data_IF_221311022543
#
_entry.id   IF_221311022543
#
_cell.length_a   1.000
_cell.length_b   1.000
_cell.length_c   1.000
_cell.angle_alpha   90.00
_cell.angle_beta   90.00
_cell.angle_gamma   90.00
#
_symmetry.space_group_name_H-M   'P 1'
#
loop_
_entity.id
_entity.type
_entity.pdbx_description
1 polymer ?
#
# COMPACT_ATOMS: atom_id res chain seq x y z
N UNK A 1 -6.54 8.70 12.32
CA UNK A 1 -5.84 8.24 11.46
C UNK A 1 -5.96 6.41 11.19
N UNK A 2 -6.61 5.88 10.07
CA UNK A 2 -6.66 4.05 10.40
C UNK A 2 -5.04 3.50 10.41
N UNK A 3 -4.39 3.07 11.51
CA UNK A 3 -3.46 2.64 11.42
C UNK A 3 -2.86 1.31 10.12
N UNK A 4 -4.49 0.54 10.10
CA UNK A 4 -4.16 -0.79 9.16
C UNK A 4 -4.45 0.21 7.92
N UNK A 5 -4.62 0.99 7.82
CA UNK A 5 -4.95 1.24 5.99
C UNK A 5 -3.71 1.87 5.44
N UNK A 6 -2.72 2.17 6.43
CA UNK A 6 -1.11 3.08 5.94
C UNK A 6 -0.50 2.23 5.20
N UNK A 7 -0.44 1.23 3.93
CA UNK A 7 0.48 0.74 2.88
C UNK A 7 1.27 1.45 1.69
N UNK A 8 1.57 0.93 0.87
CA UNK A 8 2.06 1.30 -0.12
C UNK A 8 0.73 1.04 -1.07
N UNK A 9 0.53 2.81 -1.49
CA UNK A 9 -0.27 2.15 -2.40
C UNK A 9 0.44 2.57 -4.39
N UNK A 10 -0.48 1.41 -5.01
CA UNK A 10 0.05 1.12 -6.24
C UNK A 10 -0.54 2.64 -7.27
N UNK A 11 0.16 3.08 -8.23
CA UNK A 11 -0.49 3.98 -9.56
C UNK A 11 -0.22 3.45 -10.99
N UNK A 12 -1.10 3.52 -11.64
CA UNK A 12 -1.05 2.95 -12.75
C UNK A 12 -0.86 4.31 -13.62
N UNK A 13 0.21 4.26 -14.43
CA UNK A 13 0.55 5.51 -15.43
C UNK A 13 0.55 4.97 -16.76
N UNK A 14 0.61 5.85 -17.90
CA UNK A 14 1.04 5.87 -19.33
C UNK A 14 1.77 6.51 -19.63
N UNK A 15 2.58 6.47 -20.57
CA UNK A 15 3.92 7.45 -21.34
C UNK A 15 3.65 7.19 -22.47
N UNK A 16 3.89 7.63 -23.82
CA UNK A 16 4.10 7.51 -24.72
C UNK A 16 5.33 6.89 -24.87
N UNK A 17 6.42 7.01 -24.81
CA UNK A 17 7.47 6.46 -25.05
C UNK A 17 8.07 5.36 -23.71
N UNK A 18 7.08 5.07 -22.85
CA UNK A 18 7.49 3.73 -22.01
C UNK A 18 6.26 2.88 -22.44
N UNK A 19 4.73 2.95 -22.20
CA UNK A 19 3.59 2.42 -22.69
C UNK A 19 2.87 2.40 -20.90
N UNK A 20 2.40 1.68 -20.40
CA UNK A 20 1.41 1.16 -19.32
C UNK A 20 2.80 0.80 -18.24
N UNK A 21 3.36 1.36 -17.11
CA UNK A 21 3.66 0.80 -15.87
C UNK A 21 3.06 0.95 -14.93
N UNK A 22 3.41 0.42 -13.75
CA UNK A 22 2.77 0.83 -12.17
C UNK A 22 4.01 1.28 -11.65
N UNK A 23 3.52 2.40 -10.52
CA UNK A 23 4.19 3.01 -9.69
C UNK A 23 3.84 2.80 -8.35
N UNK A 24 4.81 2.30 -7.92
CA UNK A 24 4.74 2.46 -6.15
C UNK A 24 4.69 3.88 -5.35
N UNK A 25 3.13 3.95 -5.45
CA UNK A 25 3.57 5.72 -4.44
C UNK A 25 3.37 4.89 -2.74
N UNK A 26 4.71 4.96 -2.19
CA UNK A 26 4.41 5.51 -1.15
C UNK A 26 4.04 6.05 -0.10
N UNK A 27 3.07 5.99 1.09
CA UNK A 27 2.77 7.03 1.35
C UNK A 27 3.46 8.19 2.22
N UNK A 28 3.24 9.21 2.00
CA UNK A 28 3.79 10.28 2.21
C UNK A 28 3.58 10.44 3.89
N UNK A 29 3.83 10.16 4.41
CA UNK A 29 3.69 10.10 5.88
C UNK A 29 4.79 11.07 6.87
N UNK A 30 4.36 11.60 7.75
CA UNK A 30 5.00 12.33 8.92
C UNK A 30 4.88 12.06 9.94
N UNK A 31 5.50 11.96 11.19
CA UNK A 31 5.16 11.93 12.41
C UNK A 31 5.28 13.62 13.27
N UNK A 32 4.50 13.94 13.83
CA UNK A 32 5.22 14.92 14.33
C UNK A 32 5.14 14.91 15.80
N UNK A 33 6.31 15.97 16.22
CA UNK A 33 6.21 15.69 17.75
C UNK A 33 6.11 17.20 18.14
N UNK A 34 6.10 17.43 19.64
CA UNK A 34 6.10 18.91 19.66
C UNK A 34 7.52 19.71 19.89
N UNK A 35 8.80 19.28 19.08
CA UNK A 35 9.75 19.66 18.64
C UNK A 35 10.56 19.60 17.37
N UNK A 36 9.50 18.55 16.55
CA UNK A 36 10.43 17.99 15.62
C UNK A 36 9.39 17.33 14.65
N UNK A 37 9.26 17.65 12.79
CA UNK A 37 8.44 16.62 12.56
C UNK A 37 9.42 15.70 11.98
N UNK A 38 9.07 14.56 11.91
CA UNK A 38 10.15 13.39 11.16
C UNK A 38 9.17 12.96 9.73
N UNK A 39 10.25 12.53 8.93
CA UNK A 39 9.84 12.63 7.67
C UNK A 39 9.92 10.49 7.27
N UNK A 40 8.73 10.03 6.95
CA UNK A 40 8.75 9.07 7.18
C UNK A 40 9.04 8.18 5.77
N UNK A 41 10.03 7.29 5.50
CA UNK A 41 10.69 6.92 4.20
C UNK A 41 9.67 5.75 3.85
N UNK A 42 9.41 4.60 4.73
CA UNK A 42 8.81 3.25 4.13
C UNK A 42 7.68 2.92 5.17
N UNK A 43 6.58 2.39 4.87
CA UNK A 43 5.71 1.86 5.80
C UNK A 43 5.89 0.33 5.81
N UNK A 44 5.62 -0.69 6.70
CA UNK A 44 5.61 -1.99 6.83
C UNK A 44 6.42 -2.42 5.99
N UNK A 45 8.01 -2.71 5.39
CA UNK A 45 8.38 -3.04 5.17
C UNK A 45 10.06 -3.13 5.36
N UNK A 46 10.96 -3.52 4.36
CA UNK A 46 12.34 -3.81 5.04
C UNK A 46 13.13 -2.40 5.59
N UNK A 47 13.26 -2.22 6.41
CA UNK A 47 14.49 -1.09 7.39
C UNK A 47 15.88 -1.10 6.50
N UNK A 48 16.00 0.04 5.68
CA UNK A 48 17.18 0.66 4.93
C UNK A 48 17.58 1.89 5.59
N UNK A 49 18.93 1.20 5.30
CA UNK A 49 19.69 2.52 5.68
C UNK A 49 19.54 3.53 5.37
N UNK A 50 19.98 4.37 6.56
CA UNK A 50 19.70 5.87 6.39
C UNK A 50 18.47 6.50 6.16
N UNK A 51 17.19 5.37 6.72
CA UNK A 51 16.04 5.61 5.89
C UNK A 51 15.19 5.21 7.80
N UNK A 52 13.75 6.07 8.24
CA UNK A 52 12.91 5.95 8.87
C UNK A 52 11.90 5.44 8.03
N UNK A 53 11.58 3.94 8.73
CA UNK A 53 10.65 2.97 8.93
C UNK A 53 9.43 3.04 9.69
N UNK A 54 8.04 3.54 9.09
CA UNK A 54 7.04 2.61 10.24
C UNK A 54 6.40 1.57 10.20
N UNK A 55 6.33 0.76 11.05
CA UNK A 55 5.65 -0.26 11.58
C UNK A 55 4.32 -0.58 12.04
N UNK A 56 3.48 -0.86 11.61
CA UNK A 56 1.84 -0.99 12.16
C UNK A 56 2.02 -2.75 12.14
N UNK A 57 1.06 -2.87 13.15
CA UNK A 57 0.39 -4.20 13.02
C UNK A 57 -0.19 -5.25 11.84
N UNK A 58 -0.54 -4.43 10.77
CA UNK A 58 -0.14 -5.23 9.34
C UNK A 58 1.06 -5.62 8.91
N UNK A 59 2.00 -5.51 9.68
CA UNK A 59 3.28 -5.90 9.24
C UNK A 59 3.36 -7.00 9.16
N UNK A 60 2.95 -7.97 11.10
CA UNK A 60 2.74 -8.32 11.28
C UNK A 60 3.22 -8.53 12.77
N UNK A 61 3.62 -9.14 13.79
CA UNK A 61 3.13 -9.50 15.38
C UNK A 61 4.67 -8.72 15.91
N UNK A 62 5.67 -8.20 15.18
CA UNK A 62 6.78 -7.64 15.19
C UNK A 62 7.61 -7.23 14.08
N UNK A 63 8.52 -6.00 14.10
CA UNK A 63 9.05 -4.99 13.36
C UNK A 63 10.11 -6.41 12.72
N UNK A 64 10.26 -7.47 13.31
CA UNK A 64 11.53 -8.51 12.69
C UNK A 64 12.98 -7.63 12.04
N UNK A 65 13.18 -6.54 12.57
CA UNK A 65 14.44 -5.80 12.52
C UNK A 65 15.62 -6.01 13.85
N UNK A 66 16.92 -5.92 13.76
CA UNK A 66 17.75 -6.08 14.43
C UNK A 66 18.42 -4.99 15.46
N UNK A 67 19.44 -5.27 16.23
CA UNK A 67 19.86 -4.36 17.21
C UNK A 67 20.72 -2.84 16.73
N UNK A 68 21.08 -3.04 15.15
CA UNK A 68 21.80 -1.90 14.62
C UNK A 68 20.98 -0.69 13.98
N UNK A 69 19.61 -0.85 14.63
CA UNK A 69 18.85 0.22 14.37
C UNK A 69 18.43 0.59 15.65
N UNK A 70 17.34 1.73 15.98
CA UNK A 70 16.72 2.14 17.44
C UNK A 70 15.04 2.10 17.18
N UNK A 71 14.67 1.71 18.06
CA UNK A 71 13.26 2.04 17.43
C UNK A 71 11.89 2.89 18.63
N UNK A 72 11.46 3.08 17.98
CA UNK A 72 10.48 3.94 19.27
C UNK A 72 8.98 3.71 18.78
N UNK A 73 8.24 2.77 19.91
CA UNK A 73 7.29 2.31 20.32
C UNK A 73 6.18 3.74 20.65
N UNK A 74 5.26 3.66 19.98
CA UNK A 74 3.86 5.10 20.10
C UNK A 74 2.80 4.21 20.56
N UNK A 75 2.01 4.37 21.89
CA UNK A 75 0.44 3.62 21.95
C UNK A 75 -0.26 4.68 22.67
N UNK A 76 -1.39 4.75 21.72
CA UNK A 76 -2.64 5.83 21.77
C UNK A 76 -1.75 7.17 21.66
N UNK A 77 -0.82 7.65 20.74
CA UNK A 77 -0.57 8.97 20.28
C UNK A 77 1.07 9.37 21.21
N UNK A 78 1.43 7.99 22.07
CA UNK A 78 2.60 8.88 22.84
C UNK A 78 3.63 7.24 23.06
N UNK A 79 4.97 8.22 22.68
CA UNK A 79 6.05 6.94 22.88
C UNK A 79 5.79 6.26 24.44
N UNK A 80 5.61 4.71 24.14
CA UNK A 80 5.80 3.78 25.10
C UNK A 80 7.00 3.36 25.40
N UNK A 81 7.58 2.64 24.39
CA UNK A 81 9.12 2.36 24.82
C UNK A 81 10.13 2.96 23.37
N UNK A 82 11.14 2.89 23.76
CA UNK A 82 12.71 3.17 23.27
C UNK A 82 13.44 2.11 23.39
N UNK A 83 14.22 1.81 21.84
CA UNK A 83 15.53 0.64 22.29
C UNK A 83 16.13 0.23 21.03
N UNK A 84 16.85 -0.26 21.03
CA UNK A 84 17.46 -1.16 19.80
C UNK A 84 16.75 -2.43 19.97
N UNK A 85 16.72 -2.91 18.53
CA UNK A 85 16.10 -4.41 18.23
C UNK A 85 14.81 -4.50 17.64
N UNK A 86 14.26 -5.55 17.57
CA UNK A 86 12.97 -6.11 17.90
C UNK A 86 11.34 -5.13 18.61
N UNK A 87 10.74 -4.61 18.04
CA UNK A 87 9.61 -4.61 18.91
C UNK A 87 8.18 -5.11 18.10
N UNK A 88 7.39 -5.64 19.49
CA UNK A 88 6.40 -6.30 19.30
C UNK A 88 5.46 -5.13 18.74
N UNK A 89 4.51 -5.47 17.76
CA UNK A 89 3.14 -4.67 17.01
C UNK A 89 2.15 -5.17 17.40
N UNK A 90 0.70 -4.06 17.99
CA UNK A 90 -0.08 -4.66 18.87
C UNK A 90 -1.07 -3.79 18.03
N UNK A 91 -2.39 -3.98 18.43
CA UNK A 91 -3.44 -3.04 18.42
C UNK A 91 -3.51 -1.66 18.89
N UNK A 92 -3.38 -0.70 18.14
CA UNK A 92 -3.48 0.87 18.55
C UNK A 92 -2.02 1.25 18.72
N UNK A 93 -0.95 0.79 18.11
CA UNK A 93 0.28 1.13 18.20
C UNK A 93 0.86 1.18 17.06
N UNK A 94 2.25 1.85 16.98
CA UNK A 94 2.96 1.66 15.59
C UNK A 94 4.44 1.87 16.20
N UNK A 95 5.14 1.21 15.38
CA UNK A 95 6.86 1.84 15.84
C UNK A 95 7.69 2.36 14.69
N UNK A 96 7.79 3.10 14.96
CA UNK A 96 9.30 4.48 14.07
C UNK A 96 10.69 3.31 14.05
N UNK A 97 10.99 3.02 13.25
CA UNK A 97 12.21 1.79 13.21
C UNK A 97 13.14 2.88 12.26
N UNK A 98 14.71 3.15 12.81
CA UNK A 98 15.52 4.03 12.04
C UNK A 98 16.76 3.49 12.02
N UNK A 99 17.70 3.37 11.11
CA UNK A 99 18.75 2.91 10.51
C UNK A 99 20.02 4.00 10.55
N UNK A 100 21.52 3.91 10.79
CA UNK A 100 22.14 4.48 10.27
C UNK A 100 21.84 6.13 10.67
N UNK A 101 22.51 7.01 10.01
CA UNK A 101 22.38 8.55 10.14
C UNK A 101 20.61 9.33 10.64
N UNK A 102 19.02 8.16 10.16
CA UNK A 102 18.33 8.57 10.80
C UNK A 102 17.74 7.97 11.95
N UNK A 103 18.96 7.62 12.45
CA UNK A 103 18.64 7.24 14.03
C UNK A 103 18.90 8.55 14.79
N UNK A 104 19.49 9.24 14.36
CA UNK A 104 19.43 10.71 15.59
C UNK A 104 18.17 11.45 15.16
N UNK A 105 17.70 11.19 14.32
CA UNK A 105 16.22 11.79 14.89
C UNK A 105 15.57 11.13 14.98
N UNK A 106 15.57 10.10 15.71
CA UNK A 106 14.64 9.44 16.99
C UNK A 106 15.08 9.35 18.16
N UNK A 107 16.47 9.33 18.59
CA UNK A 107 17.38 9.47 19.64
C UNK A 107 16.35 10.55 20.89
N UNK A 108 15.88 11.84 20.56
CA UNK A 108 16.11 12.69 21.53
C UNK A 108 14.04 12.24 21.72
N UNK A 109 13.67 11.36 21.31
CA UNK A 109 12.23 11.04 21.91
C UNK A 109 12.03 10.37 22.95
N UNK A 110 11.44 10.45 24.20
CA UNK A 110 11.38 9.95 25.41
C UNK A 110 10.28 9.31 26.04
N UNK A 111 10.27 7.83 26.50
CA UNK A 111 8.84 7.75 27.13
C UNK A 111 7.87 9.24 27.43
N UNK A 112 6.60 8.79 27.14
CA UNK A 112 5.49 9.86 26.87
C UNK A 112 4.96 10.68 26.16
N UNK A 113 6.54 11.12 25.24
CA UNK A 113 6.62 12.14 24.40
C UNK A 113 5.57 11.84 23.01
N UNK A 114 4.82 13.00 22.81
CA UNK A 114 3.30 13.20 22.08
C UNK A 114 3.96 12.76 20.36
N UNK A 115 3.31 11.56 19.89
CA UNK A 115 3.59 11.32 18.53
C UNK A 115 2.37 11.52 17.84
N UNK A 116 2.19 12.34 16.74
CA UNK A 116 0.97 11.85 15.82
C UNK A 116 1.38 11.67 14.41
N UNK A 117 0.64 10.35 13.97
CA UNK A 117 1.12 10.40 12.33
C UNK A 117 0.07 11.55 11.32
N UNK A 118 0.36 12.16 10.23
CA UNK A 118 -0.34 12.48 9.22
C UNK A 118 0.44 12.48 8.25
N UNK A 119 -0.63 13.03 7.17
CA UNK A 119 -0.15 12.89 5.55
C UNK A 119 1.01 13.97 5.25
N UNK A 120 2.12 13.70 4.55
CA UNK A 120 2.88 14.71 4.41
C UNK A 120 2.04 15.20 2.43
N UNK A 121 2.15 16.91 2.94
CA UNK A 121 1.16 17.62 1.93
C UNK A 121 3.04 17.49 0.88
N UNK A 122 3.22 16.59 0.08
CA UNK A 122 3.51 17.05 -1.14
C UNK A 122 2.84 17.81 -1.97
N UNK A 123 3.31 19.24 -2.06
CA UNK A 123 2.84 20.01 -3.45
C UNK A 123 3.20 19.17 -4.66
N UNK A 124 1.88 18.44 -4.92
CA UNK A 124 2.22 17.83 -6.16
C UNK A 124 2.70 18.67 -7.22
N UNK A 125 4.16 18.35 -7.64
CA UNK A 125 4.74 18.61 -9.09
C UNK A 125 3.66 17.83 -10.08
N UNK A 126 2.71 18.80 -10.43
CA UNK A 126 2.04 18.63 -11.61
C UNK A 126 2.95 18.32 -12.41
N UNK A 127 3.52 16.88 -13.15
CA UNK A 127 3.75 16.44 -14.43
C UNK A 127 2.91 16.66 -15.49
N UNK A 128 3.35 17.91 -16.02
CA UNK A 128 2.51 18.67 -17.08
C UNK A 128 2.72 17.73 -18.43
N UNK A 129 3.00 16.07 -18.37
CA UNK A 129 3.84 15.34 -18.97
C UNK A 129 2.13 14.67 -18.93
N UNK A 130 1.27 14.79 -20.28
CA UNK A 130 0.17 14.04 -20.82
C UNK A 130 0.14 12.51 -20.46
N UNK A 131 -0.24 12.06 -19.35
CA UNK A 131 -0.08 10.57 -19.18
C UNK A 131 -1.33 10.38 -18.44
N UNK A 132 -2.54 9.51 -18.68
CA UNK A 132 -3.65 9.25 -17.51
C UNK A 132 -2.76 8.47 -16.41
N UNK A 133 -3.16 9.01 -15.16
CA UNK A 133 -2.81 8.60 -13.66
C UNK A 133 -4.00 7.77 -13.26
N UNK A 134 -3.74 6.62 -12.94
CA UNK A 134 -4.93 5.70 -11.81
C UNK A 134 -4.42 5.59 -10.81
N UNK A 135 -5.11 6.36 -9.77
CA UNK A 135 -4.16 5.52 -8.54
C UNK A 135 -5.10 4.41 -7.75
N UNK A 136 -4.88 3.35 -7.07
CA UNK A 136 -5.88 2.37 -6.76
C UNK A 136 -5.66 2.12 -5.26
N UNK A 137 -5.66 1.04 -4.97
CA UNK A 137 -5.51 0.57 -3.63
C UNK A 137 -4.33 -0.20 -3.11
N UNK A 138 -4.66 -1.14 -2.14
CA UNK A 138 -3.16 -1.62 -1.96
C UNK A 138 -2.51 -2.54 -2.68
N UNK A 139 -1.08 -2.08 -3.23
CA UNK A 139 0.05 -2.29 -3.95
C UNK A 139 0.22 -4.06 -3.77
N UNK A 140 0.02 -4.80 -4.46
CA UNK A 140 -0.04 -6.66 -4.42
C UNK A 140 0.97 -7.41 -4.90
N UNK A 141 1.59 -6.88 -5.77
CA UNK A 141 2.63 -7.45 -7.00
C UNK A 141 3.45 -6.18 -7.13
N UNK A 142 5.00 -6.81 -6.85
CA UNK A 142 5.80 -5.90 -7.20
C UNK A 142 7.36 -6.71 -7.76
N UNK A 143 7.63 -6.18 -9.09
CA UNK A 143 8.95 -7.16 -9.84
C UNK A 143 8.51 -8.94 -9.91
N UNK A 144 7.33 -9.12 -9.47
CA UNK A 144 7.39 -10.71 -9.58
C UNK A 144 6.42 -11.09 -8.31
N UNK A 145 6.74 -10.91 -7.33
CA UNK A 145 6.82 -11.18 -5.74
C UNK A 145 5.39 -10.57 -5.58
N UNK A 146 4.70 -11.07 -4.49
CA UNK A 146 3.58 -10.66 -3.62
C UNK A 146 4.59 -9.66 -2.50
N UNK A 147 3.76 -8.41 -2.38
CA UNK A 147 4.36 -7.17 -1.10
C UNK A 147 2.88 -6.72 -0.68
N UNK A 148 1.81 -7.11 -0.68
CA UNK A 148 0.53 -6.82 -0.13
C UNK A 148 0.48 -6.84 1.55
N UNK A 149 -0.56 -6.95 2.55
CA UNK A 149 0.05 -6.76 3.45
C UNK A 149 -0.75 -8.41 3.72
N UNK A 150 -0.70 -9.19 4.66
CA UNK A 150 -1.37 -10.69 5.28
C UNK A 150 -2.85 -10.30 5.07
N UNK A 151 -3.74 -10.92 4.33
CA UNK A 151 -4.81 -10.70 4.45
C UNK A 151 -5.93 -12.25 4.29
N UNK A 152 -6.58 -12.73 5.15
CA UNK A 152 -7.65 -14.12 4.83
C UNK A 152 -8.53 -13.84 4.32
N UNK A 153 -9.17 -12.62 4.15
CA UNK A 153 -10.78 -12.84 3.79
C UNK A 153 -10.75 -12.47 2.08
N UNK A 154 -11.86 -13.31 1.89
CA UNK A 154 -12.11 -13.58 0.50
C UNK A 154 -12.86 -12.13 0.29
N UNK A 155 -12.95 -11.47 -0.75
CA UNK A 155 -13.93 -10.81 -1.22
C UNK A 155 -14.08 -10.57 -2.95
N UNK A 156 -14.81 -9.75 -3.17
CA UNK A 156 -14.81 -9.26 -4.78
C UNK A 156 -13.99 -8.13 -4.95
N UNK A 157 -13.14 -8.39 -5.92
CA UNK A 157 -11.84 -7.90 -6.13
C UNK A 157 -11.56 -7.64 -7.57
N UNK A 158 -11.19 -6.02 -7.76
CA UNK A 158 -10.52 -5.84 -8.75
C UNK A 158 -9.10 -5.38 -8.64
N UNK A 159 -8.31 -5.99 -9.58
CA UNK A 159 -6.84 -5.76 -9.73
C UNK A 159 -6.31 -5.31 -11.06
N UNK A 160 -5.47 -4.66 -11.25
CA UNK A 160 -4.77 -3.83 -12.42
C UNK A 160 -3.47 -4.26 -12.30
N UNK A 161 -2.39 -4.72 -13.44
CA UNK A 161 -1.37 -5.44 -13.49
C UNK A 161 -0.61 -4.63 -14.68
N UNK A 162 0.74 -4.42 -14.90
CA UNK A 162 1.73 -4.46 -15.50
C UNK A 162 2.40 -5.86 -16.11
N UNK A 163 2.86 -6.36 -17.48
CA UNK A 163 3.75 -7.10 -18.11
C UNK A 163 4.67 -6.82 -18.14
N UNK A 164 6.28 -7.43 -18.19
CA UNK A 164 6.81 -7.19 -18.72
C UNK A 164 7.54 -6.27 -19.94
N UNK A 165 6.51 -6.67 -20.89
CA UNK A 165 5.90 -6.34 -22.06
C UNK A 165 5.06 -4.91 -22.20
N UNK A 166 4.98 -4.15 -20.98
CA UNK A 166 4.31 -3.11 -20.83
C UNK A 166 2.53 -3.30 -21.10
N UNK A 167 2.55 -4.35 -21.57
CA UNK A 167 0.76 -4.72 -21.33
C UNK A 167 0.37 -4.15 -19.93
N UNK A 168 -1.42 -3.34 -20.18
CA UNK A 168 -1.99 -3.79 -19.58
C UNK A 168 -3.03 -5.01 -19.10
N UNK A 169 -3.13 -5.68 -18.06
CA UNK A 169 -3.69 -6.53 -17.09
C UNK A 169 -4.64 -6.12 -16.55
N UNK A 170 -5.86 -6.38 -16.66
CA UNK A 170 -7.49 -6.15 -15.52
C UNK A 170 -7.76 -7.38 -15.27
N UNK A 171 -8.03 -7.82 -14.10
CA UNK A 171 -8.32 -8.87 -13.61
C UNK A 171 -10.08 -8.71 -12.00
N UNK A 172 -10.67 -9.12 -12.61
CA UNK A 172 -11.93 -8.94 -11.46
C UNK A 172 -12.45 -10.36 -11.40
N UNK A 173 -12.65 -10.78 -9.82
CA UNK A 173 -13.03 -11.76 -8.91
C UNK A 173 -14.53 -11.05 -8.12
N UNK A 174 -15.87 -11.92 -8.73
CA UNK A 174 -16.81 -11.87 -7.78
C UNK A 174 -16.70 -12.98 -6.67
N UNK A 175 -17.46 -12.30 -5.27
CA UNK A 175 -17.80 -13.76 -4.68
C UNK A 175 -18.91 -13.29 -4.43
N UNK A 176 -20.19 -12.82 -4.74
CA UNK A 176 -21.44 -12.97 -4.77
C UNK A 176 -22.31 -14.66 -5.43
N UNK A 177 -21.67 -15.28 -6.45
CA UNK A 177 -22.42 -15.98 -7.49
C UNK A 177 -22.18 -17.48 -6.52
N UNK A 178 -22.64 -18.84 -7.32
CA UNK A 178 -22.27 -20.05 -6.91
C UNK A 178 -21.14 -20.76 -7.27
N UNK A 179 -20.47 -20.28 -8.66
CA UNK A 179 -19.02 -20.54 -8.75
C UNK A 179 -18.29 -19.84 -8.06
N UNK A 180 -18.41 -18.72 -7.17
CA UNK A 180 -16.98 -17.80 -6.80
C UNK A 180 -17.02 -17.26 -5.35
N UNK A 181 -16.08 -17.97 -4.78
CA UNK A 181 -16.03 -17.86 -2.82
C UNK A 181 -15.19 -15.86 -2.70
N UNK A 182 -15.24 -15.58 -4.14
CA UNK A 182 -14.18 -14.47 -3.91
C UNK A 182 -12.63 -15.20 -3.94
N UNK A 183 -11.80 -13.72 -3.40
CA UNK A 183 -10.50 -14.03 -3.33
C UNK A 183 -10.13 -13.19 -2.29
N UNK A 184 -8.68 -13.66 -1.80
CA UNK A 184 -7.70 -13.12 -1.07
C UNK A 184 -6.51 -12.10 -1.47
N UNK A 185 -6.12 -10.80 -1.02
CA UNK A 185 -5.14 -9.99 -1.93
C UNK A 185 -4.04 -10.96 -2.80
N UNK A 186 -3.43 -12.09 -1.89
CA UNK A 186 -1.89 -12.92 -2.44
C UNK A 186 -2.96 -13.91 -3.37
N UNK A 187 -3.99 -14.39 -3.47
CA UNK A 187 -4.71 -15.38 -4.50
C UNK A 187 -5.08 -14.22 -5.90
N UNK A 188 -5.41 -12.92 -5.77
CA UNK A 188 -5.73 -11.91 -6.69
C UNK A 188 -3.98 -11.40 -6.68
N UNK A 189 -2.70 -11.47 -6.53
CA UNK A 189 -1.92 -11.34 -7.07
C UNK A 189 -1.38 -12.54 -7.58
N UNK A 190 -1.65 -13.22 -7.23
CA UNK A 190 -1.16 -14.86 -7.62
C UNK A 190 -1.87 -14.96 -9.43
N UNK A 191 -3.16 -14.51 -9.33
CA UNK A 191 -3.97 -14.76 -10.49
C UNK A 191 -3.11 -13.77 -11.69
N UNK A 192 -3.27 -12.33 -11.06
CA UNK A 192 -2.39 -11.06 -12.16
C UNK A 192 -1.04 -11.80 -12.66
N UNK A 193 0.04 -12.80 -12.00
CA UNK A 193 0.88 -13.64 -11.88
C UNK A 193 0.90 -13.91 -12.86
N UNK A 194 -0.77 -15.17 -13.20
CA UNK A 194 -0.90 -16.23 -13.62
C UNK A 194 -0.96 -15.87 -15.25
N UNK A 195 -1.60 -14.30 -15.55
CA UNK A 195 -1.84 -13.85 -16.32
C UNK A 195 -0.79 -12.81 -16.95
N UNK A 196 0.60 -12.96 -16.48
CA UNK A 196 2.29 -13.13 -16.87
C UNK A 196 2.12 -11.20 -16.56
N UNK A 197 1.35 -10.45 -15.29
CA UNK A 197 1.58 -9.07 -14.63
C UNK A 197 2.82 -9.51 -14.16
N UNK A 198 4.04 -8.69 -13.68
CA UNK A 198 4.97 -8.54 -12.92
C UNK A 198 4.81 -7.13 -11.69
N UNK A 199 3.90 -6.40 -11.73
CA UNK A 199 3.42 -5.24 -11.09
C UNK A 199 1.90 -5.22 -10.71
N UNK A 200 1.46 -4.83 -9.81
CA UNK A 200 -0.06 -5.05 -9.49
C UNK A 200 -0.39 -4.19 -8.39
N UNK A 201 -1.51 -3.57 -8.46
CA UNK A 201 -2.54 -2.94 -7.11
C UNK A 201 -3.67 -3.77 -7.19
N UNK A 202 -4.62 -3.50 -5.85
CA UNK A 202 -5.93 -4.01 -5.54
C UNK A 202 -6.54 -2.82 -6.50
N UNK A 203 -7.29 -2.38 -7.49
CA UNK A 203 -8.39 -0.85 -7.65
C UNK A 203 -9.26 -0.81 -6.68
N UNK A 204 -10.28 -2.23 -6.17
CA UNK A 204 -11.78 -1.80 -5.45
C UNK A 204 -11.50 -3.61 -4.98
N UNK A 205 -12.26 -3.45 -3.13
CA UNK A 205 -12.24 -4.83 -2.89
C UNK A 205 -14.23 -4.55 -2.28
N UNK A 206 -14.60 -3.62 -3.14
CA UNK A 206 -16.52 -3.45 -2.30
C UNK A 206 -17.09 -3.41 -3.50
N UNK A 207 -18.14 -4.32 -3.24
CA UNK A 207 -19.64 -4.68 -4.09
C UNK A 207 -19.23 -5.44 -5.04
N UNK A 208 -20.01 -5.28 -6.07
CA UNK A 208 -20.13 -5.80 -7.53
C UNK A 208 -19.37 -5.28 -8.76
N UNK A 209 -18.29 -6.38 -9.54
CA UNK A 209 -17.44 -5.58 -10.16
C UNK A 209 -18.37 -6.06 -11.62
N UNK A 210 -18.15 -4.30 -12.54
CA UNK A 210 -18.84 -4.66 -13.82
C UNK A 210 -17.57 -4.34 -14.76
N UNK A 211 -17.47 -5.02 -15.63
CA UNK A 211 -16.03 -5.08 -16.61
C UNK A 211 -17.57 -4.82 -18.19
N UNK A 212 -17.07 -3.86 -19.01
CA UNK A 212 -17.54 -3.58 -19.83
C UNK A 212 -16.46 -3.36 -20.86
N UNK A 213 -16.29 -4.01 -22.29
CA UNK A 213 -15.58 -3.41 -23.56
C UNK A 213 -16.25 -3.48 -24.44
N UNK A 214 -15.98 -2.30 -24.73
CA UNK A 214 -16.62 -1.85 -26.43
C UNK A 214 -18.15 -1.51 -26.56
N UNK A 215 -18.25 -0.67 -25.53
CA UNK A 215 -19.55 -1.03 -24.93
C UNK A 215 -20.54 -1.92 -24.81
N UNK A 216 -19.85 -2.95 -24.12
CA UNK A 216 -20.59 -3.87 -23.82
C UNK A 216 -20.31 -4.89 -22.54
N UNK A 217 -21.35 -4.86 -21.87
CA UNK A 217 -20.77 -5.91 -20.39
C UNK A 217 -20.65 -7.17 -20.43
N UNK A 218 -19.17 -6.97 -20.81
CA UNK A 218 -18.88 -8.73 -20.57
C UNK A 218 -18.36 -9.18 -19.44
N UNK A 219 -18.73 -8.96 -18.17
CA UNK A 219 -19.40 -8.98 -16.83
C UNK A 219 -20.11 -8.02 -16.07
N UNK A 220 -21.07 -7.99 -15.63
CA UNK A 220 -22.26 -7.69 -14.57
C UNK A 220 -22.54 -8.26 -13.44
N UNK A 221 -22.09 -7.42 -12.24
CA UNK A 221 -21.97 -8.28 -11.27
C UNK A 221 -23.58 -7.93 -10.38
N UNK A 222 -23.93 -8.66 -9.37
CA UNK A 222 -25.01 -9.12 -9.02
C UNK A 222 -25.14 -7.96 -7.90
N UNK A 223 -24.72 -6.82 -7.95
CA UNK A 223 -25.11 -5.55 -6.58
C UNK A 223 -25.52 -5.05 -7.47
N UNK A 224 -25.99 -3.86 -6.44
CA UNK A 224 -25.93 -1.93 -7.47
C UNK A 224 -25.04 -1.58 -6.59
N UNK A 225 -23.57 -0.80 -7.77
CA UNK A 225 -22.61 -0.26 -6.33
C UNK A 225 -23.24 0.65 -6.19
N UNK A 226 -22.18 1.03 -5.09
CA UNK A 226 -22.68 2.11 -3.73
C UNK A 226 -21.97 3.52 -4.09
N UNK A 227 -20.60 2.74 -5.06
CA UNK A 227 -20.15 3.80 -5.77
C UNK A 227 -20.23 3.78 -6.72
N UNK A 228 -19.70 4.44 -8.04
CA UNK A 228 -18.78 4.03 -9.41
C UNK A 228 -17.26 5.01 -9.74
N UNK A 229 -16.30 3.70 -9.11
CA UNK A 229 -15.15 3.64 -10.24
C UNK A 229 -15.23 3.72 -11.38
N UNK A 230 -14.94 4.38 -12.60
CA UNK A 230 -15.04 3.88 -14.19
C UNK A 230 -13.40 4.00 -14.22
N UNK A 231 -13.07 2.74 -14.82
CA UNK A 231 -11.64 3.24 -15.54
C UNK A 231 -12.15 3.01 -17.14
N UNK A 232 -11.48 3.92 -17.92
CA UNK A 232 -12.02 4.04 -19.39
C UNK A 232 -10.45 3.14 -19.91
N UNK A 233 -10.47 2.26 -20.52
CA UNK A 233 -9.32 1.71 -21.29
C UNK A 233 -9.59 2.13 -22.98
N UNK A 234 -9.11 3.27 -23.80
CA UNK A 234 -8.89 3.46 -24.84
C UNK A 234 -7.82 3.30 -25.99
N UNK A 235 -7.97 2.11 -26.64
CA UNK A 235 -6.80 1.54 -27.17
C UNK A 235 -6.39 2.45 -28.38
#
# INVERSE_FOLDING_TARGET
>A
MDLNRIQSVGALRYTPSRGYFIEEKKPLLQAKTPKSTLVITAVNGPRRNNALTLYTSSFGESTKTNEFGYEVTVSNGKVSKVGNGTSALGANQFVLSAHGEAIASLKPLKVGTPVVLQPRQELAKVETAGGAMVEGGTLVLHNGSYVGPKDSTNRSRSFIGTTKDEKLVVATVDKHNASSVGVTLEEGANLLTSLGAINGFELSNQGSVDVEVGGHYTHKGNETPSAYEKILIIK
#
